data_IF_445673139916
#
_entry.id   IF_445673139916
#
_cell.length_a   1.000
_cell.length_b   1.000
_cell.length_c   1.000
_cell.angle_alpha   90.00
_cell.angle_beta   90.00
_cell.angle_gamma   90.00
#
_symmetry.space_group_name_H-M   'P 1'
#
loop_
_entity.id
_entity.type
_entity.pdbx_description
1 polymer ?
#
# COMPACT_ATOMS: atom_id res chain seq x y z
N UNK A 1 20.96 29.46 -4.49
CA UNK A 1 20.45 29.03 -5.73
C UNK A 1 19.62 28.16 -5.54
N UNK A 2 18.29 28.55 -6.08
CA UNK A 2 17.04 27.92 -6.18
C UNK A 2 16.68 26.45 -5.79
N UNK A 3 15.18 26.07 -5.09
CA UNK A 3 14.74 24.89 -4.47
C UNK A 3 14.32 23.63 -5.34
N UNK A 4 14.34 22.42 -5.40
CA UNK A 4 13.81 21.70 -5.98
C UNK A 4 13.81 20.53 -4.86
N UNK A 5 12.37 20.06 -3.57
CA UNK A 5 11.05 20.15 -4.05
C UNK A 5 11.42 18.28 -3.16
N UNK A 6 10.25 18.77 -2.06
CA UNK A 6 10.16 17.79 -1.89
C UNK A 6 9.96 16.04 -1.90
N UNK A 7 10.65 14.93 -1.62
CA UNK A 7 10.08 13.75 -2.38
C UNK A 7 9.41 12.92 -1.29
N UNK A 8 9.05 13.51 -0.26
CA UNK A 8 7.99 12.84 0.81
C UNK A 8 6.78 12.17 0.79
N UNK A 9 6.63 12.10 -0.73
CA UNK A 9 4.86 11.78 -1.20
C UNK A 9 4.73 10.58 -1.65
N UNK A 10 5.73 9.45 -1.82
CA UNK A 10 5.02 8.62 -2.49
C UNK A 10 4.74 7.41 -1.47
N UNK A 11 4.72 7.76 -0.13
CA UNK A 11 4.49 6.84 0.89
C UNK A 11 2.82 7.03 1.21
N UNK A 12 2.47 8.12 0.98
CA UNK A 12 0.97 8.79 1.06
C UNK A 12 0.13 7.90 -0.16
N UNK A 13 0.96 7.82 -1.66
CA UNK A 13 -0.22 7.91 -2.52
C UNK A 13 -0.51 6.35 -2.51
N UNK A 14 0.10 5.01 -2.17
CA UNK A 14 -0.99 4.33 -2.28
C UNK A 14 -2.00 4.16 -0.97
N UNK A 15 -2.05 4.56 0.19
CA UNK A 15 -2.89 4.72 1.04
C UNK A 15 -3.74 5.54 0.96
N UNK A 16 -3.48 7.25 0.51
CA UNK A 16 -4.49 8.48 0.00
C UNK A 16 -5.41 7.92 -1.06
N UNK A 17 -4.83 6.83 -1.62
CA UNK A 17 -6.57 6.75 -2.88
C UNK A 17 -7.43 6.14 -2.52
N UNK A 18 -7.68 6.05 -0.69
CA UNK A 18 -8.93 5.58 -0.21
C UNK A 18 -9.73 6.91 0.16
N UNK A 19 -8.87 8.00 0.07
CA UNK A 19 -9.16 9.25 0.23
C UNK A 19 -10.54 10.30 -1.06
N UNK A 20 -10.59 9.56 -1.79
CA UNK A 20 -11.56 9.96 -3.09
C UNK A 20 -12.90 9.92 -3.56
N UNK A 21 -13.02 8.60 -2.20
CA UNK A 21 -14.54 8.40 -2.52
C UNK A 21 -15.61 8.46 -1.29
N UNK A 22 -15.53 9.42 -0.83
CA UNK A 22 -16.26 9.57 0.51
C UNK A 22 -17.59 10.40 -0.25
N UNK A 23 -18.50 9.21 -0.82
CA UNK A 23 -19.92 9.48 -0.20
C UNK A 23 -20.27 9.41 0.86
N UNK A 24 -21.02 10.67 1.51
CA UNK A 24 -21.08 11.06 3.22
C UNK A 24 -21.46 10.33 3.62
N UNK A 25 -21.70 8.77 3.62
CA UNK A 25 -22.45 8.07 4.85
C UNK A 25 -21.76 6.58 5.21
N UNK A 26 -20.86 6.33 4.67
CA UNK A 26 -19.45 5.38 5.27
C UNK A 26 -18.54 6.63 6.13
N UNK A 27 -19.19 5.94 7.74
CA UNK A 27 -18.18 6.77 8.97
C UNK A 27 -16.99 5.86 9.01
N UNK A 28 -16.20 5.36 8.37
CA UNK A 28 -15.30 4.75 8.07
C UNK A 28 -13.70 5.63 8.80
N UNK A 29 -13.57 5.36 9.78
CA UNK A 29 -12.40 6.06 10.44
C UNK A 29 -10.60 5.33 9.88
N UNK A 30 -10.16 6.55 8.95
CA UNK A 30 -9.00 6.72 8.34
C UNK A 30 -8.00 5.90 8.86
N UNK A 31 -7.95 5.87 10.35
CA UNK A 31 -6.50 5.16 10.38
C UNK A 31 -7.14 4.27 11.14
N UNK A 32 -7.98 3.30 11.90
CA UNK A 32 -8.55 2.15 11.88
C UNK A 32 -8.65 1.31 10.46
N UNK A 33 -8.50 1.94 9.15
CA UNK A 33 -8.58 1.21 7.97
C UNK A 33 -7.10 1.12 7.62
N UNK A 34 -5.79 1.67 8.07
CA UNK A 34 -4.92 2.16 7.91
C UNK A 34 -4.09 1.21 8.49
N UNK A 35 -4.53 1.09 10.04
CA UNK A 35 -3.77 0.14 10.63
C UNK A 35 -4.42 -1.43 10.62
N UNK A 36 -5.54 -1.32 10.17
CA UNK A 36 -6.03 -2.63 9.71
C UNK A 36 -5.39 -3.42 8.59
N UNK A 37 -5.04 -2.60 7.84
CA UNK A 37 -4.26 -2.97 6.29
C UNK A 37 -2.69 -2.91 7.00
N UNK A 38 -2.03 -2.27 7.32
CA UNK A 38 -0.68 -2.71 7.77
C UNK A 38 -0.94 -3.67 8.79
N UNK A 39 -1.62 -4.09 9.69
CA UNK A 39 -1.28 -5.16 10.50
C UNK A 39 -1.85 -6.92 9.68
N UNK A 40 -3.28 -6.83 9.08
CA UNK A 40 -3.28 -7.53 7.94
C UNK A 40 -2.01 -7.76 6.59
N UNK A 41 -1.62 -6.62 6.30
CA UNK A 41 -0.16 -7.07 5.17
C UNK A 41 0.75 -7.51 5.98
N UNK A 42 1.40 -7.12 7.28
CA UNK A 42 2.27 -7.89 8.23
C UNK A 42 1.57 -9.63 8.70
N UNK A 43 0.70 -10.13 8.01
CA UNK A 43 0.73 -11.50 8.35
C UNK A 43 1.10 -11.81 7.23
N UNK A 44 1.01 -11.33 6.38
CA UNK A 44 1.79 -12.39 5.03
C UNK A 44 3.09 -12.88 5.62
N UNK A 45 3.78 -13.98 5.68
CA UNK A 45 5.10 -14.05 5.90
C UNK A 45 6.16 -13.72 5.34
N UNK A 46 6.23 -13.31 4.00
CA UNK A 46 7.20 -12.22 3.10
C UNK A 46 7.00 -10.94 3.55
N UNK A 47 5.95 -10.48 4.51
CA UNK A 47 5.87 -9.29 5.22
C UNK A 47 5.57 -8.88 6.35
N UNK A 48 6.66 -10.12 7.39
CA UNK A 48 6.73 -10.23 8.98
C UNK A 48 7.25 -8.92 9.48
N UNK A 49 8.49 -8.61 8.79
CA UNK A 49 9.62 -7.85 8.75
C UNK A 49 9.70 -6.74 8.09
N UNK A 50 8.90 -6.41 7.05
CA UNK A 50 8.93 -5.87 6.24
C UNK A 50 8.78 -4.39 6.82
N UNK A 51 9.83 -3.60 6.72
CA UNK A 51 9.51 -1.90 7.46
C UNK A 51 9.07 -1.17 6.12
N UNK A 52 8.34 -0.26 6.18
CA UNK A 52 8.16 0.62 5.62
C UNK A 52 8.95 1.43 4.64
N UNK A 53 9.33 2.15 3.67
CA UNK A 53 10.44 3.14 3.81
C UNK A 53 10.12 4.14 3.95
N UNK A 54 11.80 4.57 5.04
CA UNK A 54 11.68 5.73 5.68
C UNK A 54 12.70 6.85 4.55
N UNK A 55 13.15 6.72 3.92
CA UNK A 55 13.98 7.77 3.20
C UNK A 55 13.95 7.53 1.61
N UNK A 56 12.73 6.71 1.25
CA UNK A 56 12.55 7.09 -0.56
C UNK A 56 13.27 5.61 -0.90
N UNK A 57 13.97 4.84 -0.14
CA UNK A 57 14.90 3.71 -0.88
C UNK A 57 13.53 2.34 -0.41
N UNK A 58 13.45 1.73 -1.00
CA UNK A 58 12.90 0.62 -0.90
C UNK A 58 13.67 -0.71 -0.76
N UNK A 59 13.49 -1.39 0.40
CA UNK A 59 14.38 -2.41 0.54
C UNK A 59 14.10 -3.64 -0.54
N UNK A 60 14.54 -4.96 -0.63
CA UNK A 60 14.51 -5.95 -1.44
C UNK A 60 13.31 -6.64 -0.85
N UNK A 61 13.34 -6.52 1.02
CA UNK A 61 12.47 -7.10 1.45
C UNK A 61 11.16 -6.88 1.52
N UNK A 62 10.87 -5.45 1.91
CA UNK A 62 9.60 -4.77 1.48
C UNK A 62 9.07 -4.64 -0.18
N UNK A 63 9.90 -5.02 -1.25
CA UNK A 63 9.88 -5.22 -2.71
C UNK A 63 9.21 -6.54 -2.63
N UNK A 64 9.89 -7.25 -1.91
CA UNK A 64 9.64 -8.78 -1.87
C UNK A 64 7.94 -9.39 -1.30
N UNK A 65 7.85 -8.75 0.22
CA UNK A 65 6.61 -8.65 0.77
C UNK A 65 5.13 -8.00 -0.23
N UNK A 66 5.70 -6.80 -1.22
CA UNK A 66 4.87 -6.24 -1.94
C UNK A 66 4.52 -7.20 -3.04
N UNK A 67 5.86 -8.12 -3.58
CA UNK A 67 5.27 -8.83 -4.73
C UNK A 67 4.48 -10.05 -4.24
N UNK A 68 4.67 -10.34 -2.94
CA UNK A 68 3.67 -11.70 -2.49
C UNK A 68 2.05 -11.00 -1.89
N UNK A 69 1.86 -9.45 -1.74
CA UNK A 69 0.63 -9.10 -1.36
C UNK A 69 0.20 -8.61 -2.35
N UNK A 70 0.15 -8.65 -3.59
CA UNK A 70 -0.32 -8.30 -4.93
C UNK A 70 -1.60 -8.89 -5.08
N UNK A 71 -2.02 -10.08 -4.87
CA UNK A 71 -3.05 -10.80 -5.18
C UNK A 71 -4.30 -9.55 -3.78
N UNK A 72 -4.10 -8.89 -3.04
CA UNK A 72 -4.99 -8.16 -2.14
C UNK A 72 -5.92 -8.84 -1.34
N UNK A 73 -5.86 -10.06 -1.23
CA UNK A 73 -6.72 -11.04 -0.67
C UNK A 73 -6.40 -10.70 1.03
N UNK A 74 -5.30 -10.63 1.13
CA UNK A 74 -5.14 -10.04 2.79
C UNK A 74 -5.68 -9.17 3.47
N UNK A 75 -6.36 -8.35 2.45
CA UNK A 75 -7.23 -7.26 2.54
C UNK A 75 -8.26 -7.23 3.33
N UNK A 76 -8.80 -8.14 2.73
CA UNK A 76 -10.17 -8.99 3.18
C UNK A 76 -10.61 -9.07 5.04
N UNK A 77 -9.73 -8.99 5.46
CA UNK A 77 -9.57 -9.14 6.89
C UNK A 77 -10.05 -7.85 7.59
N UNK A 78 -10.19 -6.56 6.62
CA UNK A 78 -10.24 -5.09 7.38
C UNK A 78 -11.69 -4.62 6.28
N UNK A 79 -12.95 -5.61 5.41
CA UNK A 79 -13.64 -5.21 5.62
C UNK A 79 -14.94 -5.15 6.15
N UNK A 80 -14.80 -5.13 7.87
CA UNK A 80 -15.69 -4.43 8.68
C UNK A 80 -16.03 -3.17 8.80
N UNK A 81 -17.45 -3.02 8.85
CA UNK A 81 -17.68 -1.21 8.88
C UNK A 81 -16.99 -0.42 9.82
N UNK A 82 -15.94 -0.79 11.23
CA UNK A 82 -15.75 0.04 11.92
C UNK A 82 -13.71 -0.05 11.72
N UNK A 83 -13.54 -0.73 10.06
CA UNK A 83 -12.19 -0.66 9.79
C UNK A 83 -12.04 0.01 8.37
N UNK A 84 -12.59 -0.80 7.17
CA UNK A 84 -12.23 -0.09 5.83
C UNK A 84 -13.72 -0.19 5.14
N UNK A 85 -14.94 -1.38 5.89
CA UNK A 85 -16.27 -1.22 5.18
C UNK A 85 -16.15 -1.66 3.35
N UNK A 86 -16.63 -0.88 3.19
CA UNK A 86 -17.09 -0.97 1.81
C UNK A 86 -16.19 -0.74 0.75
N UNK A 87 -15.21 0.73 1.13
CA UNK A 87 -13.69 0.99 0.65
C UNK A 87 -12.69 -0.20 0.95
N UNK A 88 -12.82 -1.45 0.97
CA UNK A 88 -11.85 -2.54 0.81
C UNK A 88 -11.94 -2.60 -0.77
N UNK A 89 -12.85 -2.79 -0.77
CA UNK A 89 -13.16 -3.56 -2.48
C UNK A 89 -12.48 -2.10 -3.40
N UNK A 90 -12.27 -0.98 -3.28
CA UNK A 90 -11.62 -0.04 -3.94
C UNK A 90 -10.42 -0.10 -4.01
N UNK A 91 -10.12 -0.04 -2.49
CA UNK A 91 -8.80 -0.49 -2.53
C UNK A 91 -7.94 -1.38 -3.08
N UNK A 92 -8.71 -3.03 -3.35
CA UNK A 92 -8.18 -3.91 -3.90
C UNK A 92 -7.93 -3.78 -5.39
N UNK A 93 -9.43 -3.17 -5.58
CA UNK A 93 -9.15 -3.35 -7.06
C UNK A 93 -7.62 -2.14 -7.89
N UNK A 94 -7.09 -1.38 -6.87
CA UNK A 94 -6.51 -0.08 -7.19
C UNK A 94 -4.43 -0.55 -6.73
N UNK A 95 -4.80 -1.35 -5.85
CA UNK A 95 -3.72 -1.60 -5.14
C UNK A 95 -2.55 -2.45 -6.02
N UNK A 96 -2.49 -3.30 -6.69
CA UNK A 96 -1.71 -3.77 -6.92
C UNK A 96 -1.31 -2.98 -8.69
N UNK A 97 -2.23 -2.70 -9.61
CA UNK A 97 -1.85 -1.37 -10.43
C UNK A 97 -1.03 -0.38 -9.70
N UNK A 98 -1.32 -0.02 -8.58
CA UNK A 98 -0.48 1.22 -7.92
C UNK A 98 0.44 1.16 -7.39
N UNK A 99 0.87 -0.21 -6.92
CA UNK A 99 1.82 -0.54 -6.62
C UNK A 99 3.15 -0.74 -7.69
N UNK A 100 2.40 -1.73 -9.38
CA UNK A 100 3.28 -1.90 -10.40
C UNK A 100 3.39 -0.59 -11.05
N UNK A 101 2.48 0.37 -11.06
CA UNK A 101 2.56 1.68 -11.76
C UNK A 101 3.49 2.47 -10.92
N UNK A 102 3.84 2.38 -9.68
CA UNK A 102 5.41 3.07 -8.83
C UNK A 102 6.38 2.37 -9.39
N UNK A 103 6.76 1.47 -10.04
CA UNK A 103 7.68 0.62 -10.54
C UNK A 103 7.90 -0.15 -9.79
N UNK A 104 7.29 -1.62 -9.26
CA UNK A 104 7.38 -2.54 -8.76
C UNK A 104 7.74 -3.61 -9.69
N UNK A 105 8.75 -4.44 -9.84
CA UNK A 105 8.64 -5.74 -10.57
C UNK A 105 9.51 -6.52 -9.51
N UNK A 106 8.18 -7.38 -10.36
CA UNK A 106 8.52 -9.22 -9.36
C UNK A 106 8.67 -10.12 -10.38
N UNK A 107 10.07 -10.48 -9.96
CA UNK A 107 10.86 -11.80 -11.22
C UNK A 107 11.13 -12.63 -10.56
N UNK A 108 11.91 -13.92 -11.18
CA UNK A 108 12.20 -15.28 -10.88
C UNK A 108 13.16 -15.14 -9.77
N UNK A 109 12.74 -15.30 -8.25
CA UNK A 109 13.34 -14.86 -7.25
C UNK A 109 14.03 -13.49 -6.74
N UNK A 110 13.19 -12.54 -7.36
CA UNK A 110 14.05 -11.05 -7.21
C UNK A 110 12.85 -9.89 -7.12
N UNK A 111 12.55 -9.42 -6.04
CA UNK A 111 11.42 -8.42 -6.08
C UNK A 111 12.22 -6.71 -6.02
N UNK A 112 12.19 -6.18 -6.70
CA UNK A 112 12.83 -4.64 -6.80
C UNK A 112 12.02 -3.44 -7.19
N UNK A 113 12.20 -1.88 -6.63
CA UNK A 113 11.55 -1.27 -7.28
C UNK A 113 12.56 -0.41 -8.61
N UNK A 114 11.87 -0.05 -9.39
CA UNK A 114 12.42 1.09 -10.09
C UNK A 114 11.40 1.95 -10.78
N UNK A 115 11.84 2.71 -10.37
CA UNK A 115 10.56 4.10 -10.78
C UNK A 115 10.37 4.34 -12.00
N UNK A 116 9.16 4.44 -12.48
CA UNK A 116 9.18 4.94 -13.86
C UNK A 116 10.20 6.13 -14.32
N UNK A 117 10.60 6.10 -15.48
CA UNK A 117 11.59 7.62 -16.54
C UNK A 117 10.25 8.79 -16.32
#
# INVERSE_FOLDING_TARGET
KMKFATFAAVLTFVLASVSVVVDAQDSVDPAACTLCLQNALKAIPACANAEAPKDGSVSAEYATCLCASLDGAWADACSGASQCGSSIKLFKESYGANIQGAGLICGNGQASFVPPA
#
